data_IF_649827548033
#
_entry.id   IF_649827548033
#
_cell.length_a   1.000
_cell.length_b   1.000
_cell.length_c   1.000
_cell.angle_alpha   90.00
_cell.angle_beta   90.00
_cell.angle_gamma   90.00
#
_symmetry.space_group_name_H-M   'P 1'
#
loop_
_entity.id
_entity.type
_entity.pdbx_description
1 polymer ?
#
# COMPACT_ATOMS: atom_id res chain seq x y z
N UNK A 1 16.13 -5.64 -1.02
CA UNK A 1 15.60 -4.85 -1.24
C UNK A 1 14.09 -4.90 -1.86
N UNK A 2 13.01 -4.67 -1.31
CA UNK A 2 11.75 -4.67 -1.91
C UNK A 2 11.66 -3.53 -3.13
N UNK A 3 11.57 -4.00 -4.52
CA UNK A 3 11.27 -3.27 -5.12
C UNK A 3 9.71 -2.34 -5.79
N UNK A 4 8.62 -3.19 -5.15
CA UNK A 4 7.77 -2.22 -5.14
C UNK A 4 7.28 -1.13 -4.35
N UNK A 5 8.46 -1.67 -3.18
CA UNK A 5 7.81 -0.72 -1.95
C UNK A 5 8.93 0.85 -2.56
N UNK A 6 10.16 0.49 -3.64
CA UNK A 6 10.85 1.16 -3.92
C UNK A 6 10.10 2.19 -4.87
N UNK A 7 9.11 1.50 -6.16
CA UNK A 7 8.29 2.08 -6.75
C UNK A 7 7.36 2.62 -6.18
N UNK A 8 6.61 2.48 -5.43
CA UNK A 8 5.43 3.37 -4.64
C UNK A 8 6.06 4.65 -4.50
N UNK A 9 7.56 4.37 -3.58
CA UNK A 9 8.22 5.38 -2.74
C UNK A 9 8.44 6.82 -4.10
N UNK A 10 8.59 6.36 -4.89
CA UNK A 10 8.91 7.29 -6.58
C UNK A 10 7.66 7.92 -7.06
N UNK A 11 5.96 7.38 -6.69
CA UNK A 11 5.15 7.76 -7.30
C UNK A 11 5.06 9.04 -6.23
N UNK A 12 5.29 8.43 -4.90
CA UNK A 12 4.90 9.08 -3.95
C UNK A 12 3.59 9.61 -3.49
N UNK A 13 3.08 9.80 -3.81
CA UNK A 13 0.93 9.74 -3.92
C UNK A 13 0.34 8.70 -4.86
N UNK A 14 -0.13 7.43 -4.30
CA UNK A 14 -0.49 6.35 -4.96
C UNK A 14 -1.99 6.05 -4.30
N UNK A 15 -2.84 6.06 -5.30
CA UNK A 15 -4.53 5.88 -4.88
C UNK A 15 -4.33 4.14 -4.66
N UNK A 16 -5.69 3.94 -3.40
CA UNK A 16 -6.09 2.58 -3.35
C UNK A 16 -7.42 2.37 -3.59
N UNK A 17 -7.47 1.41 -4.53
CA UNK A 17 -8.76 0.65 -4.69
C UNK A 17 -9.22 -0.31 -3.66
N UNK A 18 -10.30 -0.04 -3.21
CA UNK A 18 -11.11 -0.86 -2.15
C UNK A 18 -12.43 -1.26 -2.91
N UNK A 19 -13.45 -2.64 -2.25
CA UNK A 19 -14.53 -3.10 -2.45
C UNK A 19 -15.91 -2.79 -1.10
N UNK A 20 -16.58 -1.90 -1.10
CA UNK A 20 -17.51 -1.98 -0.65
C UNK A 20 -18.63 -2.46 -1.40
N UNK A 21 -19.42 -3.46 -0.63
CA UNK A 21 -20.23 -4.63 -1.47
C UNK A 21 -19.82 -4.27 -2.77
N UNK A 22 -20.37 -3.95 -3.65
CA UNK A 22 -20.37 -3.82 -5.21
C UNK A 22 -19.46 -2.71 -5.77
N UNK A 23 -19.59 -1.64 -4.56
CA UNK A 23 -18.94 -0.37 -5.35
C UNK A 23 -17.30 -0.21 -5.16
N UNK A 24 -16.57 0.17 -6.26
CA UNK A 24 -15.05 0.34 -6.14
C UNK A 24 -15.19 2.04 -4.98
N UNK A 25 -13.99 1.91 -4.31
CA UNK A 25 -13.83 3.20 -3.35
C UNK A 25 -12.86 3.47 -3.44
N UNK A 26 -11.89 4.59 -3.80
CA UNK A 26 -10.51 5.03 -3.78
C UNK A 26 -10.29 6.44 -3.47
N UNK A 27 -8.86 6.49 -2.43
CA UNK A 27 -8.27 6.93 -2.08
C UNK A 27 -6.76 7.09 -2.16
N UNK A 28 -6.63 8.52 -1.84
CA UNK A 28 -4.62 8.61 -1.98
C UNK A 28 -4.40 8.08 -0.57
N UNK A 29 -2.84 7.67 -0.91
CA UNK A 29 -2.50 7.35 0.16
C UNK A 29 -0.44 7.51 -0.19
N UNK A 30 0.32 7.23 0.87
CA UNK A 30 1.63 8.54 0.72
C UNK A 30 2.49 7.11 1.74
N UNK A 31 1.92 6.25 2.49
CA UNK A 31 2.74 5.83 3.65
C UNK A 31 2.91 4.34 3.01
N UNK A 32 4.18 3.81 2.72
CA UNK A 32 4.50 2.67 2.43
C UNK A 32 5.84 2.16 3.06
N UNK A 33 6.20 1.27 3.85
CA UNK A 33 7.39 0.56 4.37
C UNK A 33 7.46 -0.96 4.15
N UNK A 34 8.91 -1.27 3.70
CA UNK A 34 9.21 -2.55 3.58
C UNK A 34 9.98 -3.25 5.52
N UNK A 35 9.39 -4.61 5.58
CA UNK A 35 9.20 -5.21 6.58
C UNK A 35 9.56 -6.68 6.33
N UNK A 36 10.44 -7.29 7.27
CA UNK A 36 10.81 -8.70 6.66
C UNK A 36 10.75 -9.09 5.20
N UNK A 37 10.89 -8.12 4.40
CA UNK A 37 10.98 -8.36 2.84
C UNK A 37 9.66 -8.35 1.90
N UNK A 38 8.92 -7.47 2.61
CA UNK A 38 7.66 -7.57 2.12
C UNK A 38 7.13 -5.72 2.08
N UNK A 39 6.25 -5.60 1.58
CA UNK A 39 5.58 -4.28 1.08
C UNK A 39 4.41 -4.11 2.34
N UNK A 40 4.84 -3.08 2.75
CA UNK A 40 3.38 -2.63 3.89
C UNK A 40 2.52 -1.46 4.14
N UNK A 41 1.45 -1.66 3.93
CA UNK A 41 1.03 -0.07 4.14
C UNK A 41 -0.12 -0.08 5.48
N UNK A 42 -0.67 1.03 5.70
CA UNK A 42 -1.35 0.97 7.03
C UNK A 42 -2.28 2.28 7.05
N UNK A 43 -3.21 2.30 7.99
CA UNK A 43 -4.22 3.10 8.26
C UNK A 43 -4.69 3.12 9.26
N UNK A 44 -6.04 3.73 9.76
CA UNK A 44 -6.65 3.36 11.17
C UNK A 44 -8.11 2.89 11.07
N UNK A 45 -8.32 2.41 12.32
CA UNK A 45 -9.35 1.26 12.31
C UNK A 45 -10.20 2.46 12.37
N UNK A 46 -10.46 3.28 12.73
CA UNK A 46 -11.77 4.90 12.61
C UNK A 46 -12.19 4.39 11.21
N UNK A 47 -11.33 4.17 10.39
CA UNK A 47 -12.06 4.77 8.58
C UNK A 47 -12.89 3.86 7.91
N UNK A 48 -13.18 4.01 6.90
CA UNK A 48 -14.03 3.25 6.63
C UNK A 48 -13.28 1.85 5.39
N UNK A 49 -11.82 1.95 5.11
CA UNK A 49 -11.45 1.42 4.67
C UNK A 49 -10.80 -0.07 4.93
N UNK A 50 -10.96 0.56 6.73
CA UNK A 50 -10.52 -0.74 7.60
C UNK A 50 -12.06 -1.77 7.34
N UNK A 51 -13.01 -1.19 7.21
CA UNK A 51 -13.94 -2.49 7.51
C UNK A 51 -13.96 -2.84 6.15
N UNK A 52 -13.63 -2.32 4.81
CA UNK A 52 -13.84 -2.32 3.46
C UNK A 52 -12.44 -3.71 3.09
N UNK A 53 -11.49 -3.58 3.73
CA UNK A 53 -10.39 -4.88 3.99
C UNK A 53 -10.69 -5.89 4.33
N UNK A 54 -11.77 -5.44 5.88
CA UNK A 54 -11.94 -6.47 6.29
C UNK A 54 -12.83 -7.21 5.60
N UNK A 55 -13.65 -7.01 5.27
CA UNK A 55 -14.76 -7.76 3.89
C UNK A 55 -13.97 -8.18 2.77
N UNK A 56 -13.55 -7.55 1.83
CA UNK A 56 -12.59 -7.83 0.92
C UNK A 56 -11.26 -7.18 0.83
N UNK A 57 -10.23 -8.17 1.07
CA UNK A 57 -8.80 -7.88 1.05
C UNK A 57 -8.29 -7.45 0.08
N UNK A 58 -8.88 -7.84 -1.24
CA UNK A 58 -8.35 -8.04 -2.62
C UNK A 58 -8.17 -5.87 -3.01
N UNK A 59 -7.34 -5.26 -3.12
CA UNK A 59 -6.98 -4.29 -3.70
C UNK A 59 -6.26 -4.05 -4.83
N UNK A 60 -6.17 -2.30 -5.42
CA UNK A 60 -5.32 -2.64 -6.68
C UNK A 60 -4.75 -0.69 -5.86
N UNK A 61 -3.48 -0.78 -6.13
CA UNK A 61 -2.65 1.11 -6.25
C UNK A 61 -2.22 1.21 -7.38
N UNK A 62 -2.87 2.47 -7.38
CA UNK A 62 -1.99 3.46 -8.92
C UNK A 62 -1.49 4.65 -8.44
N UNK A 63 -0.85 5.18 -9.29
CA UNK A 63 0.08 6.07 -9.24
C UNK A 63 0.85 6.61 -10.31
N UNK A 64 1.39 7.56 -10.69
CA UNK A 64 1.90 8.28 -11.53
C UNK A 64 3.22 9.00 -11.51
N UNK A 65 4.37 8.31 -12.34
CA UNK A 65 5.53 8.69 -12.13
C UNK A 65 5.51 10.48 -12.98
N UNK A 66 6.21 10.82 -12.70
CA UNK A 66 6.69 12.10 -13.43
C UNK A 66 7.13 11.65 -14.97
N UNK A 67 6.08 12.43 -16.06
CA UNK A 67 6.66 12.21 -17.23
C UNK A 67 5.32 11.12 -17.96
N UNK A 68 4.43 10.83 -17.41
CA UNK A 68 3.41 10.65 -17.81
C UNK A 68 3.06 8.97 -17.70
N UNK A 69 4.16 8.23 -17.16
CA UNK A 69 3.93 6.38 -16.80
C UNK A 69 3.48 6.37 -15.93
N UNK A 70 2.64 5.39 -15.50
CA UNK A 70 2.53 5.07 -14.05
C UNK A 70 2.37 3.46 -13.55
N UNK A 71 2.00 3.63 -12.19
CA UNK A 71 2.83 2.02 -11.88
C UNK A 71 1.11 1.61 -10.96
N UNK A 72 0.61 0.01 -11.57
CA UNK A 72 -0.22 -0.44 -10.85
C UNK A 72 -0.21 -1.43 -10.27
N UNK A 73 -0.38 -1.72 -9.07
CA UNK A 73 0.02 -2.78 -7.90
C UNK A 73 -1.14 -3.61 -7.44
N UNK A 74 -1.65 -5.31 -8.16
CA UNK A 74 -2.33 -5.39 -7.36
C UNK A 74 -2.13 -6.17 -6.11
N UNK A 75 -2.73 -6.50 -5.26
CA UNK A 75 -2.41 -7.42 -3.89
C UNK A 75 -3.82 -7.60 -2.93
N UNK A 76 -3.48 -8.97 -2.21
CA UNK A 76 -4.62 -8.73 -0.74
C UNK A 76 -3.83 -8.94 0.16
N UNK A 77 -4.74 -8.02 1.11
CA UNK A 77 -3.81 -7.38 2.13
C UNK A 77 -4.24 -7.98 3.40
N UNK A 78 -3.08 -8.48 4.13
CA UNK A 78 -2.90 -9.20 4.82
C UNK A 78 -2.84 -8.25 6.65
N UNK A 79 -3.73 -8.11 7.25
CA UNK A 79 -3.51 -7.55 8.79
C UNK A 79 -2.00 -7.78 9.48
N UNK A 80 -1.51 -7.13 10.07
CA UNK A 80 0.05 -7.59 11.05
C UNK A 80 -0.23 -6.69 12.26
N UNK A 81 -0.70 -7.34 13.36
CA UNK A 81 -0.60 -6.49 14.48
C UNK A 81 0.22 -6.68 15.01
N UNK A 82 1.53 -7.17 14.58
CA UNK A 82 2.76 -7.05 15.61
C UNK A 82 3.19 -5.73 15.77
N UNK A 83 4.29 -6.04 16.93
CA UNK A 83 4.54 -4.51 17.07
C UNK A 83 5.89 -4.10 16.44
N UNK A 84 6.13 -4.88 16.25
CA UNK A 84 7.14 -5.01 15.34
C UNK A 84 6.91 -4.60 13.86
N UNK A 85 6.12 -4.80 12.89
CA UNK A 85 5.57 -4.39 11.72
C UNK A 85 5.08 -2.89 11.99
N UNK A 86 4.45 -2.24 13.00
CA UNK A 86 3.59 -1.56 13.40
C UNK A 86 5.03 -0.02 13.13
N UNK A 87 6.02 -0.75 14.18
CA UNK A 87 7.51 0.55 14.46
C UNK A 87 7.68 0.21 12.74
N UNK A 88 7.71 -0.82 11.96
CA UNK A 88 8.41 -0.31 10.84
C UNK A 88 7.97 0.67 10.06
N UNK A 89 6.48 0.51 10.08
CA UNK A 89 6.03 1.46 9.05
C UNK A 89 5.97 2.95 9.70
N UNK A 90 5.76 3.17 11.09
CA UNK A 90 5.96 4.19 11.76
C UNK A 90 7.02 4.53 11.42
N UNK A 91 8.28 4.31 11.51
CA UNK A 91 9.70 4.92 11.40
C UNK A 91 9.96 5.04 10.22
N UNK A 92 9.42 4.74 9.02
CA UNK A 92 9.64 4.48 7.67
C UNK A 92 9.64 6.23 7.41
N UNK A 93 10.40 7.32 6.67
CA UNK A 93 9.74 8.62 6.61
C UNK A 93 8.93 9.10 6.35
N UNK A 94 8.06 7.82 5.53
CA UNK A 94 6.50 7.87 4.54
C UNK A 94 5.50 7.75 5.77
N UNK A 95 5.75 7.36 6.92
CA UNK A 95 4.69 6.80 7.97
C UNK A 95 4.67 7.98 8.65
N UNK A 96 3.04 8.06 9.30
CA UNK A 96 2.05 8.78 9.87
C UNK A 96 2.40 9.08 11.83
N UNK A 97 3.87 9.41 11.79
CA UNK A 97 4.21 8.88 13.09
C UNK A 97 3.50 9.89 14.11
N UNK A 98 3.15 10.87 13.57
CA UNK A 98 2.67 12.20 13.99
C UNK A 98 1.06 11.94 14.55
N UNK A 99 0.44 10.85 13.85
CA UNK A 99 -0.87 10.66 14.51
C UNK A 99 -1.20 9.56 14.95
N UNK A 100 -0.14 9.06 14.42
CA UNK A 100 -0.55 7.21 15.45
C UNK A 100 0.78 6.87 15.91
N UNK A 101 0.87 5.96 16.96
CA UNK A 101 2.18 5.16 18.05
C UNK A 101 1.73 3.29 17.95
N UNK A 102 2.40 2.99 18.44
CA UNK A 102 2.66 1.30 18.24
C UNK A 102 1.58 1.23 19.28
N UNK A 103 0.67 0.28 19.16
CA UNK A 103 -0.17 -0.57 20.25
C UNK A 103 -1.02 0.58 20.50
N UNK A 104 -1.40 1.46 19.57
CA UNK A 104 -2.64 2.30 20.31
C UNK A 104 -3.88 2.11 19.98
N UNK A 105 -4.26 0.96 19.56
CA UNK A 105 -5.64 0.27 19.14
C UNK A 105 -6.29 1.07 18.26
N UNK A 106 -5.50 2.18 17.37
CA UNK A 106 -6.43 2.99 16.16
C UNK A 106 -5.43 2.65 14.79
N UNK A 107 -4.11 1.95 14.84
CA UNK A 107 -3.31 2.03 13.67
C UNK A 107 -3.52 1.01 13.38
N UNK A 108 -3.78 0.25 11.92
CA UNK A 108 -3.26 -0.72 11.21
C UNK A 108 -2.87 -1.13 10.27
N UNK A 109 -1.76 -2.15 10.54
CA UNK A 109 -1.03 -2.14 9.33
C UNK A 109 -1.23 -3.56 8.71
N UNK A 110 -0.86 -3.65 7.70
CA UNK A 110 -1.05 -4.45 6.35
C UNK A 110 0.34 -5.16 5.53
N UNK A 111 0.62 -6.31 5.64
CA UNK A 111 1.46 -6.86 4.58
C UNK A 111 0.66 -6.81 3.01
N UNK A 112 1.37 -6.91 2.21
CA UNK A 112 1.09 -6.73 0.98
C UNK A 112 1.16 -8.27 0.43
N UNK A 113 0.29 -9.44 -0.14
CA UNK A 113 0.70 -10.70 -0.72
C UNK A 113 -0.18 -10.47 -1.77
N UNK A 114 0.49 -11.67 -2.24
CA UNK A 114 0.07 -11.90 -4.00
C UNK A 114 0.71 -10.88 -4.50
N UNK A 115 1.24 -10.25 -4.79
CA UNK A 115 1.71 -8.73 -5.26
C UNK A 115 1.75 -9.15 -6.81
N UNK A 116 1.34 -8.06 -7.93
CA UNK A 116 1.31 -7.80 -9.25
C UNK A 116 1.78 -6.89 -9.43
N UNK A 117 2.87 -6.28 -9.49
CA UNK A 117 3.49 -4.56 -10.12
C UNK A 117 4.20 -4.90 -11.64
N UNK A 118 2.81 -3.84 -12.15
CA UNK A 118 3.03 -3.00 -13.64
C UNK A 118 3.54 -1.62 -13.70
N UNK A 119 4.54 -1.25 -14.48
CA UNK A 119 4.85 -0.05 -14.96
C UNK A 119 4.21 -0.27 -16.30
N UNK A 120 3.12 1.04 -16.29
CA UNK A 120 2.67 1.26 -18.19
C UNK A 120 3.23 2.33 -18.53
N UNK A 121 3.34 2.47 -19.59
CA UNK A 121 3.34 3.42 -20.92
C UNK A 121 2.52 3.43 -21.61
N UNK A 122 2.16 4.74 -22.85
CA UNK A 122 1.64 4.75 -24.19
C UNK A 122 2.11 3.80 -25.09
N UNK A 123 3.59 3.79 -25.26
CA UNK A 123 3.76 2.86 -26.76
C UNK A 123 4.53 1.44 -26.39
N UNK A 124 4.70 1.20 -25.38
CA UNK A 124 4.97 -0.24 -25.26
C UNK A 124 4.43 -1.59 -24.76
N UNK A 125 4.07 -2.62 -24.48
CA UNK A 125 4.27 -3.44 -23.38
C UNK A 125 4.38 -2.87 -21.78
N UNK A 126 3.52 -2.90 -21.10
CA UNK A 126 3.65 -3.13 -19.34
C UNK A 126 4.92 -3.72 -18.85
N UNK A 127 5.94 -3.09 -18.30
CA UNK A 127 7.03 -4.08 -17.78
C UNK A 127 6.87 -4.63 -16.38
N UNK A 128 7.03 -5.67 -15.83
CA UNK A 128 6.52 -6.12 -14.68
C UNK A 128 7.91 -5.78 -14.21
N UNK A 129 7.04 -5.31 -12.41
CA UNK A 129 8.13 -5.05 -11.06
C UNK A 129 8.57 -6.28 -10.24
N UNK A 130 9.09 -7.06 -10.09
CA UNK A 130 9.38 -7.85 -9.07
C UNK A 130 10.16 -7.39 -8.12
N UNK A 131 9.14 -8.14 -7.09
CA UNK A 131 9.66 -7.62 -5.63
C UNK A 131 11.55 -7.94 -5.21
N UNK A 132 11.90 -8.82 -5.73
CA UNK A 132 13.46 -8.88 -5.41
C UNK A 132 14.06 -8.31 -7.24
#
# INVERSE_FOLDING_TARGET
>A
MNKVVEELKKVKIFYIATIEDDQPRVRPFSSVAEFEGHAYLCTGKHKEIYEQISKNPKVELSGMYDGGTWLRVSATLVEDDRIEAQEAILNDPTGPSQLYKPNDGRLVVYKLTNVKALKFNFYAAPEEIKEN
#
